data_IF_791521555898
#
_entry.id   IF_791521555898
#
_cell.length_a   1.000
_cell.length_b   1.000
_cell.length_c   1.000
_cell.angle_alpha   90.00
_cell.angle_beta   90.00
_cell.angle_gamma   90.00
#
_symmetry.space_group_name_H-M   'P 1'
#
loop_
_entity.id
_entity.type
_entity.pdbx_description
1 polymer ?
#
# COMPACT_ATOMS: atom_id res chain seq x y z
N UNK A 1 -17.99 24.25 5.20
CA UNK A 1 -16.64 22.66 5.33
C UNK A 1 -16.13 22.56 3.95
N UNK A 2 -14.93 22.58 4.21
CA UNK A 2 -14.17 21.85 3.30
C UNK A 2 -13.85 20.15 3.06
N UNK A 3 -13.96 19.63 2.27
CA UNK A 3 -14.45 18.71 1.61
C UNK A 3 -12.96 17.45 2.36
N UNK A 4 -13.43 16.18 1.97
CA UNK A 4 -12.62 14.78 2.34
C UNK A 4 -11.10 14.93 1.91
N UNK A 5 -11.22 15.13 0.35
CA UNK A 5 -9.86 15.08 -0.54
C UNK A 5 -9.25 16.19 -0.23
N UNK A 6 -9.40 17.33 0.60
CA UNK A 6 -8.77 18.51 0.73
C UNK A 6 -7.70 18.58 2.04
N UNK A 7 -8.44 17.24 2.95
CA UNK A 7 -7.56 16.56 3.90
C UNK A 7 -6.71 15.60 3.96
N UNK A 8 -6.93 14.90 2.77
CA UNK A 8 -5.79 13.58 2.80
C UNK A 8 -5.08 13.68 1.09
N UNK A 9 -3.59 13.08 1.07
CA UNK A 9 -2.99 13.58 -0.08
C UNK A 9 -3.34 11.98 -0.42
N UNK A 10 -3.30 11.34 -1.75
CA UNK A 10 -3.01 10.29 -2.24
C UNK A 10 -1.81 10.28 -3.05
N UNK A 11 -1.39 8.69 -3.09
CA UNK A 11 0.01 8.80 -3.61
C UNK A 11 -0.30 6.98 -4.38
N UNK A 12 0.05 7.21 -5.65
CA UNK A 12 0.66 5.85 -5.71
C UNK A 12 0.97 4.49 -5.28
N UNK A 13 0.49 3.79 -4.79
CA UNK A 13 1.53 2.52 -3.87
C UNK A 13 1.72 1.59 -4.60
N UNK A 14 1.29 1.34 -5.64
CA UNK A 14 1.49 -0.08 -6.82
C UNK A 14 0.31 0.79 -8.01
N UNK A 15 1.45 0.90 -9.06
CA UNK A 15 1.04 1.05 -10.21
C UNK A 15 -0.33 0.10 -10.99
N UNK A 16 -1.57 0.50 -11.74
CA UNK A 16 -2.70 0.08 -11.76
C UNK A 16 -2.29 -0.89 -12.84
N UNK A 17 -2.54 -2.23 -13.10
CA UNK A 17 -2.33 -3.02 -13.93
C UNK A 17 -2.45 -4.51 -13.54
N UNK A 18 -2.33 -5.32 -14.89
CA UNK A 18 -2.06 -6.86 -14.66
C UNK A 18 -0.35 -7.14 -13.89
N UNK A 19 -0.06 -7.85 -13.15
CA UNK A 19 0.72 -8.36 -12.16
C UNK A 19 0.78 -9.70 -12.68
N UNK A 20 1.62 -10.21 -13.22
CA UNK A 20 2.89 -11.28 -13.81
C UNK A 20 4.30 -12.13 -12.80
N UNK A 21 4.85 -10.82 -12.01
CA UNK A 21 5.61 -11.62 -11.24
C UNK A 21 6.12 -10.49 -10.01
N UNK A 22 6.60 -11.21 -9.22
CA UNK A 22 6.53 -10.11 -8.08
C UNK A 22 7.29 -8.63 -8.40
N UNK A 23 6.57 -7.63 -7.85
CA UNK A 23 7.07 -6.02 -7.84
C UNK A 23 7.16 -5.62 -6.45
N UNK A 24 7.94 -4.09 -6.72
CA UNK A 24 7.94 -3.38 -5.76
C UNK A 24 7.51 -2.10 -6.14
N UNK A 25 6.62 -1.10 -5.04
CA UNK A 25 5.71 -0.33 -5.39
C UNK A 25 6.63 0.79 -5.20
N UNK A 26 6.76 1.98 -5.76
CA UNK A 26 7.22 3.52 -5.50
C UNK A 26 7.55 4.02 -3.69
N UNK A 27 8.51 4.24 -3.47
CA UNK A 27 9.19 4.57 -2.08
C UNK A 27 8.72 5.92 -1.70
N UNK A 28 7.86 5.95 -1.10
CA UNK A 28 7.20 7.29 -0.69
C UNK A 28 7.10 7.55 0.92
N UNK A 29 7.66 8.75 0.72
CA UNK A 29 8.00 9.40 1.96
C UNK A 29 7.07 9.76 2.62
N UNK A 30 6.51 9.82 3.89
CA UNK A 30 5.60 10.03 4.85
C UNK A 30 5.63 11.61 5.42
N UNK A 31 7.06 12.14 5.42
CA UNK A 31 7.21 13.36 6.05
C UNK A 31 6.40 14.51 6.08
N UNK A 32 5.58 14.80 7.08
CA UNK A 32 4.18 15.87 7.00
C UNK A 32 3.06 15.53 7.14
N UNK A 33 3.42 14.32 7.22
CA UNK A 33 1.71 13.25 7.41
C UNK A 33 2.04 12.33 8.80
N UNK A 34 0.68 12.54 10.25
CA UNK A 34 0.63 11.89 11.15
C UNK A 34 -0.18 10.42 10.62
N UNK A 35 -1.23 10.37 9.62
CA UNK A 35 -1.41 9.20 9.32
C UNK A 35 -1.20 8.63 8.01
N UNK A 36 -1.18 7.11 7.77
CA UNK A 36 -0.87 6.43 6.91
C UNK A 36 -1.80 4.99 6.34
N UNK A 37 -2.30 5.12 5.54
CA UNK A 37 -3.31 3.58 5.08
C UNK A 37 -3.25 3.41 3.59
N UNK A 38 -2.69 2.22 3.81
CA UNK A 38 -2.99 1.44 2.35
C UNK A 38 -4.33 0.85 1.97
N UNK A 39 -4.66 1.49 0.47
CA UNK A 39 -5.83 0.42 -0.15
C UNK A 39 -5.22 -0.53 -1.01
N UNK A 40 -5.73 -1.25 -1.41
CA UNK A 40 -5.24 -2.27 -2.28
C UNK A 40 -6.76 -2.87 -3.24
N UNK A 41 -6.92 -2.27 -4.45
CA UNK A 41 -8.09 -2.88 -5.07
C UNK A 41 -7.33 -3.93 -6.23
N UNK A 42 -7.64 -5.48 -5.54
CA UNK A 42 -7.72 -6.55 -6.90
C UNK A 42 -9.14 -6.44 -7.97
N UNK A 43 -8.85 -6.98 -9.30
CA UNK A 43 -9.90 -7.22 -10.33
C UNK A 43 -9.50 -8.92 -10.08
N UNK A 44 -10.01 -9.67 -11.50
CA UNK A 44 -10.19 -11.04 -11.38
C UNK A 44 -8.45 -11.30 -11.71
N UNK A 45 -8.68 -12.32 -10.77
CA UNK A 45 -7.35 -13.63 -10.98
C UNK A 45 -7.82 -14.51 -12.06
N UNK A 46 -6.72 -14.35 -12.91
CA UNK A 46 -7.06 -15.28 -14.50
C UNK A 46 -5.71 -16.35 -13.52
N UNK A 47 -6.23 -17.76 -14.19
CA UNK A 47 -5.71 -19.11 -13.61
C UNK A 47 -5.68 -19.03 -11.96
N UNK A 48 -4.96 -19.77 -11.01
CA UNK A 48 -4.73 -19.69 -10.11
C UNK A 48 -3.75 -19.15 -9.41
N UNK A 49 -3.62 -17.78 -10.20
CA UNK A 49 -2.77 -16.51 -9.66
C UNK A 49 -2.64 -16.02 -7.85
N UNK A 50 -1.72 -16.63 -6.81
CA UNK A 50 -1.15 -15.98 -6.35
C UNK A 50 -0.63 -15.17 -5.52
N UNK A 51 -1.42 -13.76 -5.15
CA UNK A 51 0.15 -13.27 -4.49
C UNK A 51 -0.19 -12.35 -2.88
N UNK A 52 0.64 -12.26 -2.63
CA UNK A 52 0.99 -11.76 -1.21
C UNK A 52 1.19 -9.92 -1.20
N UNK A 53 0.49 -9.24 -0.25
CA UNK A 53 0.72 -7.73 -0.35
C UNK A 53 1.32 -7.71 0.55
N UNK A 54 2.42 -7.08 1.08
CA UNK A 54 3.08 -6.85 2.16
C UNK A 54 3.21 -5.54 2.30
N UNK A 55 3.30 -4.61 3.11
CA UNK A 55 3.78 -3.28 3.51
C UNK A 55 5.02 -3.33 4.15
N UNK A 56 5.88 -2.83 3.43
CA UNK A 56 7.35 -2.80 4.11
C UNK A 56 7.86 -0.95 4.15
N UNK A 57 8.72 -0.86 5.23
CA UNK A 57 8.94 0.38 5.76
C UNK A 57 10.93 0.72 6.15
N UNK A 58 11.26 1.53 5.84
CA UNK A 58 12.55 2.37 5.59
C UNK A 58 13.06 3.45 6.18
N UNK A 59 13.67 3.90 6.89
CA UNK A 59 14.46 5.19 7.57
C UNK A 59 15.62 5.95 6.63
N UNK A 60 15.69 5.52 5.31
CA UNK A 60 16.66 6.16 4.41
C UNK A 60 16.40 6.04 3.11
N UNK A 61 15.44 5.34 3.06
CA UNK A 61 14.49 5.25 1.60
C UNK A 61 15.27 4.46 0.72
N UNK A 62 16.21 3.07 0.65
CA UNK A 62 17.23 1.94 0.67
C UNK A 62 17.15 0.71 1.29
N UNK A 63 17.22 0.71 2.34
CA UNK A 63 16.75 -0.67 2.50
C UNK A 63 15.44 -0.73 3.51
N UNK A 64 14.60 -1.58 2.96
CA UNK A 64 13.52 -1.85 3.31
C UNK A 64 13.18 -3.43 4.15
N UNK A 65 12.23 -3.36 5.30
CA UNK A 65 12.02 -4.60 6.28
C UNK A 65 10.03 -4.44 5.83
N UNK A 66 9.98 -5.25 6.19
CA UNK A 66 8.00 -5.78 6.43
C UNK A 66 7.87 -5.10 7.91
N UNK A 67 6.98 -4.31 7.98
CA UNK A 67 6.24 -3.87 9.02
C UNK A 67 5.83 -4.51 10.15
N UNK A 68 6.01 -4.57 11.24
CA UNK A 68 5.77 -5.15 12.30
C UNK A 68 3.87 -5.71 12.54
N UNK A 69 3.46 -6.37 12.94
CA UNK A 69 2.00 -6.54 12.82
C UNK A 69 0.97 -5.74 13.55
N UNK A 70 2.02 -5.69 14.63
CA UNK A 70 1.24 -4.47 15.82
C UNK A 70 1.58 -2.75 15.51
N UNK A 71 2.48 -2.62 14.52
CA UNK A 71 2.23 -1.79 13.49
C UNK A 71 1.38 -1.07 12.46
N UNK A 72 0.39 -2.40 12.36
CA UNK A 72 -0.46 -2.58 11.52
C UNK A 72 -1.99 -2.20 12.23
N UNK A 73 -3.09 -2.32 11.77
CA UNK A 73 -4.24 -1.71 12.23
C UNK A 73 -5.66 -2.78 11.51
N UNK A 74 -4.59 -3.59 10.50
CA UNK A 74 -5.43 -4.75 9.79
C UNK A 74 -3.93 -5.29 9.25
N UNK A 75 -4.39 -6.95 9.57
CA UNK A 75 -2.88 -7.64 8.62
C UNK A 75 -2.92 -7.59 7.97
N UNK A 76 -1.82 -7.98 6.96
CA UNK A 76 -1.68 -7.74 5.53
C UNK A 76 -2.76 -9.19 4.80
N UNK A 77 -3.18 -9.19 3.51
CA UNK A 77 -3.90 -10.62 3.68
C UNK A 77 -2.55 -11.98 3.51
N UNK A 78 -3.14 -13.23 3.73
CA UNK A 78 -2.14 -13.94 3.27
C UNK A 78 -1.99 -14.01 1.70
N UNK A 79 -3.22 -13.89 1.05
CA UNK A 79 -3.43 -14.13 0.05
C UNK A 79 -4.14 -13.25 -0.64
N UNK A 80 -4.23 -12.47 -2.03
CA UNK A 80 -5.02 -11.18 -2.64
C UNK A 80 -6.42 -12.41 -3.16
N UNK A 81 -7.50 -11.85 -2.90
CA UNK A 81 -8.86 -12.55 -3.40
C UNK A 81 -9.10 -11.13 -4.66
N UNK A 82 -9.92 -12.19 -5.42
CA UNK A 82 -10.25 -11.60 -7.21
C UNK A 82 -11.48 -10.61 -5.97
N UNK A 83 -11.45 -9.25 -7.26
CA UNK A 83 -12.81 -8.79 -7.11
C UNK A 83 -12.79 -7.94 -5.73
N UNK A 84 -11.70 -7.65 -5.12
CA UNK A 84 -11.53 -6.91 -3.58
C UNK A 84 -11.28 -5.63 -3.22
N UNK A 85 -11.24 -5.55 -2.36
CA UNK A 85 -10.53 -3.68 -1.55
C UNK A 85 -10.39 -4.51 0.01
N UNK A 86 -9.01 -4.28 0.34
CA UNK A 86 -8.47 -4.84 1.30
C UNK A 86 -7.82 -2.94 1.76
N UNK A 87 -8.00 -2.76 3.17
CA UNK A 87 -7.72 -1.81 3.65
C UNK A 87 -6.77 -2.33 4.81
N UNK A 88 -5.28 -1.51 4.83
CA UNK A 88 -4.34 -1.60 5.68
C UNK A 88 -3.87 -0.15 6.49
N UNK A 89 -4.02 0.09 7.76
CA UNK A 89 -4.02 1.03 8.43
C UNK A 89 -2.51 1.21 8.83
N UNK A 90 -1.83 1.79 8.75
CA UNK A 90 -0.05 2.24 8.94
C UNK A 90 -0.21 2.99 10.28
N UNK A 91 1.08 2.28 11.91
CA UNK A 91 0.94 2.95 13.16
C UNK A 91 1.82 2.81 13.33
N UNK A 92 3.17 2.38 12.23
CA UNK A 92 4.65 2.48 12.22
C UNK A 92 5.10 4.12 12.33
N UNK A 93 6.62 4.21 12.70
CA UNK A 93 7.08 5.56 12.81
C UNK A 93 8.42 5.66 11.76
N UNK A 94 8.48 4.69 10.77
CA UNK A 94 9.38 4.96 9.61
C UNK A 94 9.11 6.11 8.80
N UNK A 95 10.28 6.21 8.19
CA UNK A 95 9.86 7.85 7.07
C UNK A 95 9.32 7.02 5.79
N UNK A 96 9.85 6.02 5.33
CA UNK A 96 9.50 5.89 3.88
C UNK A 96 8.55 4.75 3.46
N UNK A 97 8.00 4.62 3.26
CA UNK A 97 6.37 2.99 2.80
C UNK A 97 6.88 3.31 1.57
N UNK A 98 6.69 1.41 1.12
CA UNK A 98 5.97 1.11 0.13
C UNK A 98 5.38 -0.54 -0.30
N UNK A 99 4.63 -0.85 -0.87
CA UNK A 99 4.10 -1.71 -1.06
C UNK A 99 5.14 -2.79 -2.02
N UNK A 100 5.40 -3.99 -1.08
CA UNK A 100 5.84 -5.13 -2.00
C UNK A 100 4.52 -6.15 -2.20
N UNK A 101 4.69 -6.53 -3.47
CA UNK A 101 3.26 -7.47 -4.09
C UNK A 101 4.47 -8.73 -4.36
N UNK A 102 4.22 -9.74 -3.92
CA UNK A 102 4.84 -10.99 -4.20
C UNK A 102 4.02 -11.84 -4.60
N UNK A 103 4.48 -12.63 -5.94
CA UNK A 103 4.05 -13.71 -7.28
C UNK A 103 4.50 -14.93 -5.91
N UNK A 104 3.42 -15.62 -5.41
CA UNK A 104 3.42 -16.86 -4.89
C UNK A 104 3.44 -17.92 -5.63
N UNK A 105 2.25 -18.31 -6.58
CA UNK A 105 2.04 -18.95 -7.52
C UNK A 105 0.94 -18.41 -8.83
N UNK A 106 1.08 -19.55 -9.67
CA UNK A 106 -0.37 -18.85 -10.85
C UNK A 106 0.49 -18.19 -11.73
N UNK A 107 -0.76 -17.57 -12.23
CA UNK A 107 -0.12 -16.49 -13.81
C UNK A 107 -0.54 -15.02 -13.39
N UNK A 108 -1.24 -14.55 -13.04
CA UNK A 108 -1.41 -13.71 -13.03
C UNK A 108 -2.67 -12.31 -12.26
N UNK A 109 -2.84 -11.14 -11.83
CA UNK A 109 -3.80 -10.74 -10.72
C UNK A 109 -3.82 -9.42 -11.82
N UNK A 110 -4.95 -8.54 -11.64
CA UNK A 110 -5.17 -7.22 -11.69
C UNK A 110 -5.02 -6.42 -10.64
N UNK A 111 -4.19 -5.88 -10.26
CA UNK A 111 -3.94 -5.22 -9.13
C UNK A 111 -3.77 -3.91 -9.10
N UNK A 112 -4.33 -2.59 -7.92
CA UNK A 112 -4.28 -1.77 -7.91
C UNK A 112 -3.94 -1.39 -6.53
N UNK A 113 -2.70 -0.29 -5.74
CA UNK A 113 -2.53 0.04 -4.97
C UNK A 113 -2.58 1.35 -4.01
N UNK A 114 -3.09 2.38 -3.50
CA UNK A 114 -3.08 3.79 -2.74
C UNK A 114 -2.73 3.82 -1.36
N UNK A 115 -1.67 4.61 -1.50
CA UNK A 115 -1.71 5.06 -0.30
C UNK A 115 -2.40 6.79 -0.11
N UNK A 116 -2.92 6.40 0.83
CA UNK A 116 -3.93 7.86 1.61
C UNK A 116 -3.02 8.07 2.70
N UNK A 117 -2.34 9.56 2.73
CA UNK A 117 -2.02 10.07 3.90
C UNK A 117 -2.86 11.21 4.38
N UNK A 118 -2.82 10.88 5.70
CA UNK A 118 -4.04 11.94 6.35
C UNK A 118 -3.12 12.73 7.51
N UNK A 119 -3.91 13.71 8.03
CA UNK A 119 -3.36 14.36 9.12
C UNK A 119 -2.00 15.36 9.40
N UNK A 120 -1.95 16.10 8.12
CA UNK A 120 -1.18 16.42 7.56
C UNK A 120 -0.83 17.92 8.21
N UNK A 121 0.38 18.30 8.71
CA UNK A 121 1.09 19.78 9.29
C UNK A 121 0.50 20.82 8.91
N UNK A 122 0.87 20.42 7.39
CA UNK A 122 -0.23 22.41 6.61
C UNK A 122 -0.88 21.58 5.79
N UNK A 123 -1.97 22.27 5.80
CA UNK A 123 -3.19 22.17 4.81
C UNK A 123 -3.38 23.46 4.12
N UNK A 124 -3.92 23.14 2.82
CA UNK A 124 -4.29 22.28 2.21
C UNK A 124 -3.37 21.27 1.49
N UNK A 125 -3.74 19.79 1.84
CA UNK A 125 -3.12 19.09 0.98
C UNK A 125 -2.96 18.79 -0.53
N UNK A 126 -1.68 19.16 -1.06
CA UNK A 126 -2.09 18.90 -2.71
C UNK A 126 -1.07 17.29 -3.26
#
# INVERSE_FOLDING_TARGET
MRDLAHNIAVRTALTPGIATATADGPVIDLQGFDSAAVIIGTGGIEGDGDFTATLEESDDGEAFSAVAADQLDSNTPESLEADSMTRIGYRGYRRFLRLHLAKNSGTSIAVAAILILGSASTRPVH
#
